data_IF_389463840934
#
_entry.id   IF_389463840934
#
_cell.length_a   1.000
_cell.length_b   1.000
_cell.length_c   1.000
_cell.angle_alpha   90.00
_cell.angle_beta   90.00
_cell.angle_gamma   90.00
#
_symmetry.space_group_name_H-M   'P 1'
#
loop_
_entity.id
_entity.type
_entity.pdbx_description
1 polymer ?
#
# COMPACT_ATOMS: atom_id res chain seq x y z
N UNK A 1 8.03 4.22 -27.46
CA UNK A 1 8.14 5.42 -26.67
C UNK A 1 9.36 4.70 -25.67
N UNK A 2 10.59 4.57 -25.78
CA UNK A 2 11.37 4.37 -24.39
C UNK A 2 11.02 5.22 -23.01
N UNK A 3 10.86 4.71 -22.25
CA UNK A 3 10.57 5.27 -20.76
C UNK A 3 11.68 6.00 -20.45
N UNK A 4 11.47 7.50 -19.97
CA UNK A 4 12.39 8.14 -19.63
C UNK A 4 12.91 8.10 -17.84
N UNK A 5 14.06 7.34 -18.15
CA UNK A 5 14.97 6.93 -17.39
C UNK A 5 15.23 7.68 -15.72
N UNK A 6 14.96 8.73 -15.82
CA UNK A 6 15.34 10.17 -14.58
C UNK A 6 14.30 9.88 -13.74
N UNK A 7 13.34 9.36 -13.59
CA UNK A 7 12.39 8.96 -12.45
C UNK A 7 13.05 8.17 -11.73
N UNK A 8 13.69 8.65 -9.97
CA UNK A 8 13.99 7.83 -8.87
C UNK A 8 13.32 7.02 -8.39
N UNK A 9 11.92 6.87 -8.60
CA UNK A 9 10.90 6.15 -8.43
C UNK A 9 9.74 5.31 -8.70
N UNK A 10 9.76 4.45 -8.68
CA UNK A 10 8.68 3.42 -8.87
C UNK A 10 7.76 3.28 -8.19
N UNK A 11 6.48 3.60 -9.19
CA UNK A 11 5.16 4.04 -8.27
C UNK A 11 4.09 2.30 -8.95
N UNK A 12 5.04 1.57 -9.34
CA UNK A 12 4.80 -0.18 -10.15
C UNK A 12 3.27 0.09 -11.36
N UNK A 13 3.99 1.29 -12.03
CA UNK A 13 3.03 1.69 -12.78
C UNK A 13 1.62 2.37 -12.64
N UNK A 14 1.46 2.55 -11.32
CA UNK A 14 0.23 4.08 -11.20
C UNK A 14 0.21 5.12 -10.79
N UNK A 15 -1.15 6.01 -11.21
CA UNK A 15 -0.93 7.72 -11.29
C UNK A 15 -0.52 7.73 -9.16
N UNK A 16 0.52 8.11 -8.56
CA UNK A 16 0.86 8.19 -7.26
C UNK A 16 -0.39 9.47 -7.10
N UNK A 17 -0.40 10.41 -7.57
CA UNK A 17 -1.37 11.70 -7.53
C UNK A 17 -2.88 10.95 -7.20
N UNK A 18 -3.42 10.68 -8.43
CA UNK A 18 -4.74 9.48 -7.98
C UNK A 18 -4.89 8.75 -6.73
N UNK A 19 -3.39 7.76 -6.52
CA UNK A 19 -3.16 7.13 -5.26
C UNK A 19 -3.73 7.97 -4.08
N UNK A 20 -3.32 8.79 -3.84
CA UNK A 20 -3.08 9.94 -2.66
C UNK A 20 -4.53 11.09 -2.71
N UNK A 21 -5.18 11.20 -3.94
CA UNK A 21 -6.63 11.92 -3.40
C UNK A 21 -7.99 10.62 -3.07
N UNK A 22 -6.77 9.12 -3.94
CA UNK A 22 -8.30 8.39 -3.24
C UNK A 22 -8.07 7.63 -1.89
N UNK A 23 -6.94 7.96 -0.94
CA UNK A 23 -6.69 7.68 -0.02
C UNK A 23 -6.49 9.43 1.27
N UNK A 24 -6.86 10.18 0.90
CA UNK A 24 -7.39 11.37 1.57
C UNK A 24 -9.09 11.60 1.73
N UNK A 25 -9.93 10.69 0.68
CA UNK A 25 -10.84 10.84 0.76
C UNK A 25 -11.30 9.72 1.49
N UNK A 26 -10.75 8.29 1.43
CA UNK A 26 -10.96 7.33 2.33
C UNK A 26 -11.03 7.43 3.58
N UNK A 27 -9.94 8.24 3.61
CA UNK A 27 -9.41 8.79 5.20
C UNK A 27 -10.19 9.81 5.54
N UNK A 28 -10.93 10.82 4.72
CA UNK A 28 -11.79 11.55 5.28
C UNK A 28 -13.15 10.67 5.77
N UNK A 29 -14.15 9.91 4.73
CA UNK A 29 -14.87 9.18 4.75
C UNK A 29 -14.57 8.15 6.09
N UNK A 30 -13.81 7.67 6.56
CA UNK A 30 -13.81 6.88 8.01
C UNK A 30 -13.83 7.28 9.06
N UNK A 31 -13.15 8.61 8.94
CA UNK A 31 -13.09 10.09 10.05
C UNK A 31 -14.94 10.29 10.54
N UNK A 32 -15.14 11.00 9.38
CA UNK A 32 -16.74 10.71 9.33
C UNK A 32 -17.38 9.68 9.99
N UNK A 33 -17.22 8.65 9.50
CA UNK A 33 -18.11 7.16 10.18
C UNK A 33 -17.40 7.09 11.64
N UNK A 34 -16.07 7.18 11.77
CA UNK A 34 -15.93 7.00 13.40
C UNK A 34 -16.62 8.29 14.06
N UNK A 35 -17.07 9.50 13.62
CA UNK A 35 -17.48 10.70 14.22
C UNK A 35 -19.22 9.98 14.57
N UNK A 36 -19.35 9.19 13.54
CA UNK A 36 -21.39 8.80 13.64
C UNK A 36 -21.83 9.45 12.74
N UNK A 37 -20.92 10.02 11.59
CA UNK A 37 -21.74 10.78 10.49
C UNK A 37 -21.63 9.66 9.52
N UNK A 38 -22.57 9.10 9.12
CA UNK A 38 -22.88 8.04 7.92
C UNK A 38 -23.27 9.14 6.72
N UNK A 39 -23.06 8.32 5.62
CA UNK A 39 -22.97 9.06 3.93
C UNK A 39 -24.29 9.22 4.07
N UNK A 40 -24.50 10.85 3.13
CA UNK A 40 -25.52 11.07 2.55
C UNK A 40 -26.76 10.33 2.53
N UNK A 41 -28.00 9.89 1.75
CA UNK A 41 -29.19 9.64 1.35
C UNK A 41 -28.77 9.27 -0.37
N UNK A 42 -28.45 11.45 -0.88
CA UNK A 42 -28.15 11.23 -1.95
C UNK A 42 -26.65 10.18 -2.59
N UNK A 43 -25.29 10.45 -1.58
CA UNK A 43 -24.53 9.95 -1.61
C UNK A 43 -24.60 8.52 -2.18
N UNK A 44 -25.93 7.73 -1.51
CA UNK A 44 -25.98 6.42 -1.63
C UNK A 44 -26.77 6.40 -2.46
N UNK A 45 -27.50 7.19 -3.28
CA UNK A 45 -28.37 7.26 -4.30
C UNK A 45 -27.60 6.84 -5.67
N UNK A 46 -26.22 7.39 -5.55
CA UNK A 46 -25.30 7.43 -6.34
C UNK A 46 -24.19 6.31 -6.27
N UNK A 47 -24.38 5.74 -5.31
CA UNK A 47 -23.46 4.64 -5.17
C UNK A 47 -23.59 3.41 -6.01
N UNK A 48 -22.91 2.31 -6.31
CA UNK A 48 -23.25 1.24 -7.45
C UNK A 48 -23.95 0.09 -6.36
N UNK A 49 -24.66 -0.58 -7.20
CA UNK A 49 -25.61 -1.78 -5.86
C UNK A 49 -25.24 -3.10 -6.72
N UNK A 50 -24.53 -3.32 -5.23
CA UNK A 50 -24.00 -5.07 -5.14
C UNK A 50 -25.14 -5.68 -4.51
N UNK A 51 -25.19 -6.85 -5.11
CA UNK A 51 -26.20 -7.84 -4.96
C UNK A 51 -25.05 -8.89 -4.67
N UNK A 52 -25.83 -10.07 -3.75
CA UNK A 52 -25.44 -11.31 -3.29
C UNK A 52 -24.23 -11.44 -2.59
N UNK A 53 -23.75 -9.96 -2.15
CA UNK A 53 -22.42 -10.17 -2.09
C UNK A 53 -21.97 -10.95 -0.61
N UNK A 54 -20.35 -11.44 -0.44
CA UNK A 54 -20.28 -12.21 0.48
C UNK A 54 -18.69 -11.86 0.77
N UNK A 55 -18.27 -12.27 1.77
CA UNK A 55 -16.58 -11.68 2.08
C UNK A 55 -15.67 -12.65 1.22
N UNK A 56 -14.16 -11.57 0.66
CA UNK A 56 -13.20 -12.12 -0.41
C UNK A 56 -12.03 -11.74 0.40
N UNK A 57 -11.33 -12.06 0.13
CA UNK A 57 -9.64 -11.82 0.41
C UNK A 57 -9.04 -11.68 -1.24
N UNK A 58 -8.58 -10.53 -0.99
CA UNK A 58 -7.50 -9.82 -2.48
C UNK A 58 -6.37 -9.70 -2.05
N UNK A 59 -5.41 -10.34 -2.95
CA UNK A 59 -4.10 -9.96 -2.58
C UNK A 59 -3.50 -8.81 -3.02
N UNK A 60 -2.66 -7.83 -2.20
CA UNK A 60 -1.66 -6.82 -2.85
C UNK A 60 -0.14 -6.97 -2.74
N UNK A 61 0.72 -6.21 -3.69
CA UNK A 61 1.81 -6.13 -3.81
C UNK A 61 2.11 -5.84 -2.58
N UNK A 62 3.29 -6.50 -1.19
CA UNK A 62 3.58 -6.48 -0.46
C UNK A 62 5.19 -7.03 -0.49
N UNK A 63 6.34 -6.46 0.58
CA UNK A 63 7.50 -6.68 0.83
C UNK A 63 7.20 -7.89 2.18
N UNK A 64 8.38 -8.59 2.16
CA UNK A 64 8.66 -9.71 2.94
C UNK A 64 10.08 -9.77 3.07
N UNK A 65 10.45 -9.98 4.59
CA UNK A 65 11.59 -10.24 4.64
C UNK A 65 11.99 -9.91 6.47
N UNK A 66 13.10 -9.66 6.85
CA UNK A 66 13.42 -9.45 8.42
C UNK A 66 13.63 -7.89 8.55
N UNK A 67 12.47 -7.93 9.76
CA UNK A 67 12.42 -6.27 9.96
C UNK A 67 13.66 -6.19 11.32
N UNK A 68 13.74 -4.51 11.54
CA UNK A 68 14.52 -3.79 12.34
C UNK A 68 14.37 -2.32 12.52
N UNK A 69 14.35 -1.85 13.57
CA UNK A 69 13.58 -0.89 13.31
C UNK A 69 12.47 -0.58 13.43
N UNK A 70 11.69 -1.30 13.97
CA UNK A 70 10.14 -1.05 13.43
C UNK A 70 9.53 -1.52 14.93
N UNK A 71 8.89 -0.22 15.30
CA UNK A 71 7.65 0.36 16.44
C UNK A 71 7.28 -1.06 17.13
N UNK A 72 6.62 -1.77 16.65
CA UNK A 72 5.95 -2.66 17.04
C UNK A 72 6.16 -4.40 16.79
N UNK A 73 7.62 -4.12 15.66
CA UNK A 73 7.86 -5.60 15.85
C UNK A 73 9.59 -5.81 16.20
N UNK A 74 9.67 -6.69 16.77
CA UNK A 74 11.11 -7.11 17.69
C UNK A 74 12.10 -7.49 16.38
N UNK A 75 13.29 -6.50 16.30
CA UNK A 75 14.19 -6.93 15.64
C UNK A 75 14.76 -8.28 15.22
N UNK A 76 15.10 -8.58 13.84
CA UNK A 76 15.20 -9.31 13.38
C UNK A 76 14.07 -11.04 12.95
N UNK A 77 12.77 -10.14 13.30
CA UNK A 77 11.54 -10.89 12.73
C UNK A 77 11.74 -10.67 11.40
N UNK A 78 10.57 -12.04 11.12
CA UNK A 78 10.33 -11.99 9.27
C UNK A 78 8.76 -11.53 9.64
N UNK A 79 8.73 -10.47 8.58
CA UNK A 79 7.38 -9.79 8.60
C UNK A 79 6.94 -9.84 6.82
N UNK A 80 5.80 -9.70 6.83
CA UNK A 80 4.94 -9.16 5.55
C UNK A 80 4.82 -7.95 5.68
N UNK A 81 4.83 -6.79 5.14
CA UNK A 81 4.38 -5.44 4.96
C UNK A 81 2.82 -5.47 4.45
N UNK A 82 2.30 -4.39 4.79
CA UNK A 82 1.30 -3.66 4.33
C UNK A 82 1.32 -3.31 2.50
N UNK A 83 0.42 -3.23 1.74
CA UNK A 83 0.59 -3.20 0.37
C UNK A 83 1.96 -2.22 0.03
N UNK A 84 2.25 -2.17 -1.44
CA UNK A 84 3.60 -1.34 -1.50
C UNK A 84 3.19 -0.16 -2.72
N UNK A 85 3.64 0.67 -2.27
CA UNK A 85 2.59 1.74 -3.16
C UNK A 85 4.01 2.45 -3.48
N UNK A 86 5.43 2.47 -3.33
CA UNK A 86 6.23 3.19 -3.96
C UNK A 86 7.89 2.18 -3.77
N UNK A 87 8.32 2.34 -4.64
CA UNK A 87 10.13 1.44 -4.19
C UNK A 87 10.98 2.59 -5.41
N UNK A 88 11.91 2.94 -4.69
CA UNK A 88 13.19 3.39 -4.97
C UNK A 88 13.59 2.82 -6.52
N UNK A 89 14.53 3.17 -7.36
CA UNK A 89 14.36 2.42 -8.36
C UNK A 89 15.71 1.53 -8.27
N UNK A 90 16.85 2.04 -7.12
CA UNK A 90 17.79 1.14 -6.47
C UNK A 90 17.66 0.27 -5.79
N UNK A 91 16.60 0.78 -5.20
CA UNK A 91 15.62 -0.59 -3.95
C UNK A 91 16.52 -0.04 -2.73
N UNK A 92 16.88 1.04 -2.33
CA UNK A 92 17.60 1.40 -1.22
C UNK A 92 16.37 2.18 -0.04
N UNK A 93 15.02 1.79 -0.67
CA UNK A 93 14.01 2.05 0.40
C UNK A 93 12.53 1.93 -0.51
N UNK A 94 11.72 1.61 0.26
CA UNK A 94 10.09 1.41 -0.10
C UNK A 94 9.03 1.98 0.57
N UNK A 95 8.11 3.25 0.42
CA UNK A 95 6.63 3.43 0.61
C UNK A 95 5.63 2.42 0.78
N UNK A 96 5.28 1.57 1.89
CA UNK A 96 3.98 1.13 1.80
C UNK A 96 2.60 1.56 2.67
N UNK A 97 1.62 1.09 2.85
CA UNK A 97 0.67 1.46 3.19
C UNK A 97 0.51 2.36 5.09
N UNK A 98 1.40 1.43 4.96
CA UNK A 98 1.74 1.86 6.94
C UNK A 98 3.26 2.80 7.03
N UNK A 99 4.45 2.15 6.51
CA UNK A 99 5.51 2.82 6.79
C UNK A 99 6.51 3.22 5.42
N UNK A 100 7.25 3.94 5.59
CA UNK A 100 8.34 3.34 4.83
C UNK A 100 9.59 2.61 5.68
N UNK A 101 10.09 1.73 4.53
CA UNK A 101 10.84 0.88 4.82
C UNK A 101 12.30 1.28 4.39
N UNK A 102 13.93 1.53 4.90
CA UNK A 102 14.91 1.36 4.40
C UNK A 102 14.92 -0.12 3.78
N UNK A 103 15.81 -0.38 2.95
CA UNK A 103 15.86 -1.93 2.23
C UNK A 103 17.57 -2.09 2.39
N UNK A 104 17.66 -3.34 2.91
CA UNK A 104 18.55 -3.82 2.44
C UNK A 104 18.60 -4.82 1.00
N UNK A 105 19.96 -5.50 1.05
CA UNK A 105 19.79 -6.61 -0.39
C UNK A 105 18.95 -7.81 -0.42
N UNK A 106 17.76 -7.60 -1.63
CA UNK A 106 17.08 -8.15 -2.10
C UNK A 106 17.63 -9.83 -1.46
N UNK A 107 16.47 -10.57 -0.95
CA UNK A 107 16.47 -12.05 -0.69
C UNK A 107 17.03 -12.64 -1.93
N UNK A 108 17.93 -13.38 -2.37
CA UNK A 108 17.59 -13.96 -3.75
C UNK A 108 17.52 -15.84 -3.41
N UNK A 109 15.97 -15.66 -3.96
CA UNK A 109 15.16 -17.04 -3.95
C UNK A 109 16.39 -18.13 -4.39
N UNK A 110 16.49 -18.86 -3.75
CA UNK A 110 17.07 -20.32 -4.57
C UNK A 110 18.65 -20.51 -4.41
N UNK A 111 19.44 -19.43 -4.20
CA UNK A 111 20.84 -19.87 -3.20
C UNK A 111 20.98 -20.25 -1.91
N UNK A 112 20.16 -20.38 -1.46
CA UNK A 112 20.41 -20.73 0.31
C UNK A 112 19.89 -22.85 0.37
N UNK A 113 20.76 -23.35 -0.21
CA UNK A 113 20.98 -24.75 -0.49
C UNK A 113 22.63 -25.06 -0.52
#
# INVERSE_FOLDING_TARGET
>A
MIGDNSDPVDFLGADPLAIAELLEDLAADLRGLAAGSPPSPGRLLEAPHLRRWGFAPRSALCLAGTAYGHPRIVDGRECVTSELFAIARDRSWARTLSRYYQLGPPKVFGLDE
#
